data_IF_337897546031
#
_entry.id   IF_337897546031
#
_cell.length_a   1.000
_cell.length_b   1.000
_cell.length_c   1.000
_cell.angle_alpha   90.00
_cell.angle_beta   90.00
_cell.angle_gamma   90.00
#
_symmetry.space_group_name_H-M   'P 1'
#
loop_
_entity.id
_entity.type
_entity.pdbx_description
1 polymer ?
#
# COMPACT_ATOMS: atom_id res chain seq x y z
N UNK A 1 -1.84 -13.37 -31.95
CA UNK A 1 -1.93 -14.02 -30.35
C UNK A 1 -1.62 -13.30 -29.26
N UNK A 2 -2.52 -13.14 -28.59
CA UNK A 2 -2.50 -12.61 -27.17
C UNK A 2 -1.84 -13.76 -26.11
N UNK A 3 -0.62 -13.36 -25.03
CA UNK A 3 -0.29 -14.39 -24.37
C UNK A 3 -1.16 -14.34 -23.29
N UNK A 4 -1.76 -15.41 -23.09
CA UNK A 4 -2.68 -15.61 -21.63
C UNK A 4 -1.96 -15.50 -20.35
N UNK A 5 -2.11 -14.23 -19.53
CA UNK A 5 -1.29 -13.88 -18.61
C UNK A 5 -1.87 -15.09 -17.64
N UNK A 6 -1.21 -15.31 -16.94
CA UNK A 6 -0.90 -15.86 -15.73
C UNK A 6 -1.10 -15.58 -14.25
N UNK A 7 -2.53 -16.05 -13.56
CA UNK A 7 -2.51 -15.60 -12.89
C UNK A 7 -1.45 -15.23 -11.70
N UNK A 8 -1.30 -14.77 -10.93
CA UNK A 8 0.09 -14.52 -9.79
C UNK A 8 -0.29 -15.22 -8.69
N UNK A 9 0.15 -16.19 -8.09
CA UNK A 9 -0.10 -16.72 -6.63
C UNK A 9 1.09 -16.54 -5.61
N UNK A 10 0.16 -15.92 -5.14
CA UNK A 10 1.38 -14.69 -3.70
C UNK A 10 1.18 -15.52 -2.48
N UNK A 11 2.58 -14.96 -1.59
CA UNK A 11 2.43 -15.73 -0.44
C UNK A 11 3.17 -17.16 0.07
N UNK A 12 3.50 -17.26 -0.90
CA UNK A 12 4.20 -18.59 -0.65
C UNK A 12 5.45 -18.52 -0.23
N UNK A 13 6.52 -17.12 -0.29
CA UNK A 13 7.57 -16.74 0.45
C UNK A 13 7.30 -16.85 1.51
N UNK A 14 6.24 -16.98 2.51
CA UNK A 14 5.94 -16.87 4.21
C UNK A 14 6.56 -18.15 4.05
N UNK A 15 6.13 -19.21 3.20
CA UNK A 15 6.72 -20.64 3.69
C UNK A 15 7.52 -21.44 2.91
N UNK A 16 8.20 -20.33 2.31
CA UNK A 16 9.95 -21.08 2.07
C UNK A 16 9.68 -21.98 0.53
N UNK A 17 8.67 -21.55 0.08
CA UNK A 17 8.16 -22.92 -1.10
C UNK A 17 7.62 -21.91 -2.31
N UNK A 18 8.15 -22.41 -3.65
CA UNK A 18 7.86 -22.19 -5.06
C UNK A 18 6.50 -22.75 -5.33
N UNK A 19 5.98 -21.85 -6.20
CA UNK A 19 5.03 -22.34 -6.80
C UNK A 19 4.73 -24.25 -7.62
N UNK A 20 5.99 -24.38 -7.65
CA UNK A 20 6.41 -25.83 -8.18
C UNK A 20 6.11 -26.78 -7.17
N UNK A 21 6.56 -26.49 -6.30
CA UNK A 21 6.97 -27.36 -4.47
C UNK A 21 5.40 -26.89 -4.08
N UNK A 22 4.78 -26.07 -3.92
CA UNK A 22 3.08 -26.09 -3.51
C UNK A 22 2.06 -27.04 -4.29
N UNK A 23 2.60 -27.04 -5.77
CA UNK A 23 1.88 -28.07 -6.56
C UNK A 23 2.63 -29.52 -6.12
N UNK A 24 3.44 -29.97 -5.74
CA UNK A 24 4.04 -30.93 -5.31
C UNK A 24 3.70 -31.82 -4.08
N UNK A 25 2.91 -30.74 -3.01
CA UNK A 25 1.89 -31.19 -1.82
C UNK A 25 0.63 -31.93 -2.62
N UNK A 26 0.00 -32.00 -3.68
CA UNK A 26 -0.59 -32.60 -3.98
C UNK A 26 -2.50 -32.59 -3.64
N UNK A 27 -2.46 -32.91 -2.55
CA UNK A 27 -3.81 -33.46 -1.56
C UNK A 27 -3.92 -32.34 -0.64
N UNK A 28 -3.19 -31.86 -0.08
CA UNK A 28 -3.09 -31.30 1.47
C UNK A 28 -3.60 -29.83 1.29
N UNK A 29 -3.84 -29.69 2.18
CA UNK A 29 -5.26 -28.93 2.21
C UNK A 29 -4.70 -27.26 2.47
N UNK A 30 -5.36 -26.01 2.24
CA UNK A 30 -4.32 -25.00 1.73
C UNK A 30 -5.65 -23.97 2.06
N UNK A 31 -5.37 -22.92 2.85
CA UNK A 31 -6.52 -21.86 2.87
C UNK A 31 -5.80 -20.55 2.00
N UNK A 32 -7.12 -20.33 1.63
CA UNK A 32 -6.51 -18.96 0.35
C UNK A 32 -7.52 -18.36 -0.25
N UNK A 33 -7.00 -16.72 -0.41
CA UNK A 33 -7.85 -16.04 -1.25
C UNK A 33 -7.27 -16.15 -2.07
N UNK A 34 -9.11 -16.03 -3.45
CA UNK A 34 -8.80 -15.99 -4.61
C UNK A 34 -9.63 -14.79 -4.68
N UNK A 35 -8.80 -13.55 -5.47
CA UNK A 35 -9.77 -12.19 -5.95
C UNK A 35 -9.86 -11.84 -6.95
N UNK A 36 -11.31 -11.74 -7.37
CA UNK A 36 -11.65 -11.37 -8.83
C UNK A 36 -11.29 -9.78 -9.30
N UNK A 37 -10.72 -10.10 -11.42
CA UNK A 37 -10.52 -8.80 -11.31
C UNK A 37 -11.05 -7.85 -11.19
N UNK A 38 -10.50 -6.79 -11.43
CA UNK A 38 -11.23 -5.75 -11.80
C UNK A 38 -12.06 -5.24 -12.95
N UNK A 39 -12.18 -5.85 -14.12
CA UNK A 39 -13.08 -5.72 -14.75
C UNK A 39 -12.05 -4.72 -15.87
N UNK A 40 -12.39 -4.82 -17.09
CA UNK A 40 -11.65 -3.09 -17.67
C UNK A 40 -12.91 -1.69 -17.35
N UNK A 41 -11.83 -1.01 -17.64
CA UNK A 41 -12.38 0.12 -16.52
C UNK A 41 -12.21 1.44 -17.95
N UNK A 42 -11.88 1.02 -19.14
CA UNK A 42 -11.83 1.95 -19.90
C UNK A 42 -13.41 1.99 -20.79
N UNK A 43 -14.19 1.27 -20.85
CA UNK A 43 -15.68 1.39 -21.10
C UNK A 43 -16.93 2.05 -20.21
N UNK A 44 -16.05 2.17 -18.88
CA UNK A 44 -16.72 2.60 -17.96
C UNK A 44 -16.68 4.63 -17.55
N UNK A 45 -15.26 5.27 -18.90
CA UNK A 45 -15.29 6.63 -18.89
C UNK A 45 -16.28 7.03 -19.44
N UNK A 46 -16.96 6.64 -20.53
CA UNK A 46 -17.94 7.58 -20.90
C UNK A 46 -19.10 7.77 -19.59
N UNK A 47 -19.23 6.92 -18.63
CA UNK A 47 -20.95 7.17 -17.25
C UNK A 47 -19.85 7.94 -16.71
N UNK A 48 -21.54 9.04 -15.85
CA UNK A 48 -21.01 9.42 -14.69
C UNK A 48 -20.37 8.33 -13.49
N UNK A 49 -20.40 9.63 -12.16
CA UNK A 49 -19.63 8.07 -10.97
C UNK A 49 -20.24 7.13 -10.57
N UNK A 50 -22.16 7.81 -10.33
CA UNK A 50 -23.07 7.05 -10.01
C UNK A 50 -23.69 5.59 -10.86
N UNK A 51 -23.72 6.11 -11.82
CA UNK A 51 -24.02 4.79 -13.19
C UNK A 51 -22.10 3.75 -13.47
N UNK A 52 -21.38 4.40 -13.31
CA UNK A 52 -20.18 3.94 -13.29
C UNK A 52 -20.18 3.33 -12.12
N UNK A 53 -20.71 3.35 -10.83
CA UNK A 53 -20.24 2.54 -9.34
C UNK A 53 -21.85 1.52 -9.73
N UNK A 54 -22.52 1.17 -10.02
CA UNK A 54 -23.46 0.51 -10.40
C UNK A 54 -23.13 -0.50 -11.49
N UNK A 55 -22.41 -0.18 -12.69
CA UNK A 55 -21.70 -0.96 -13.50
C UNK A 55 -20.73 -1.54 -13.21
N UNK A 56 -20.05 -1.27 -12.14
CA UNK A 56 -18.76 -1.99 -11.61
C UNK A 56 -19.22 -2.72 -10.74
N UNK A 57 -20.57 -2.61 -9.96
CA UNK A 57 -21.31 -3.52 -9.05
C UNK A 57 -21.43 -4.65 -9.45
N UNK A 58 -22.40 -4.43 -10.80
CA UNK A 58 -22.72 -5.35 -11.80
C UNK A 58 -21.49 -6.49 -12.32
N UNK A 59 -20.22 -5.64 -12.77
CA UNK A 59 -19.50 -6.77 -13.50
C UNK A 59 -18.69 -6.82 -12.15
N UNK A 60 -18.37 -6.61 -11.23
CA UNK A 60 -18.00 -7.53 -9.55
C UNK A 60 -18.94 -8.72 -9.09
N UNK A 61 -20.23 -8.18 -9.77
CA UNK A 61 -21.28 -9.18 -9.34
C UNK A 61 -20.72 -10.88 -10.16
N UNK A 62 -20.86 -10.51 -11.70
CA UNK A 62 -20.83 -11.47 -12.34
C UNK A 62 -19.70 -12.38 -12.35
N UNK A 63 -18.31 -11.90 -12.13
CA UNK A 63 -17.00 -12.24 -11.93
C UNK A 63 -17.22 -13.49 -10.66
N UNK A 64 -17.87 -12.49 -9.71
CA UNK A 64 -17.82 -13.44 -8.13
C UNK A 64 -18.95 -14.64 -8.56
N UNK A 65 -20.04 -14.38 -9.12
CA UNK A 65 -20.81 -15.52 -9.19
C UNK A 65 -19.50 -16.81 -10.01
N UNK A 66 -19.15 -16.28 -11.28
CA UNK A 66 -18.20 -16.90 -12.36
C UNK A 66 -17.35 -17.81 -10.99
N UNK A 67 -16.76 -17.30 -10.23
CA UNK A 67 -15.55 -17.34 -9.43
C UNK A 67 -16.16 -18.65 -8.49
N UNK A 68 -17.33 -18.81 -7.83
CA UNK A 68 -18.28 -19.27 -7.19
C UNK A 68 -18.58 -20.71 -7.81
N UNK A 69 -19.15 -20.49 -8.99
CA UNK A 69 -18.79 -21.55 -9.53
C UNK A 69 -18.02 -22.76 -9.74
N UNK A 70 -16.53 -22.18 -9.69
CA UNK A 70 -15.85 -23.35 -9.78
C UNK A 70 -14.86 -23.60 -8.73
N UNK A 71 -15.94 -22.71 -7.45
CA UNK A 71 -15.28 -23.06 -6.15
C UNK A 71 -15.46 -24.57 -5.55
N UNK A 72 -14.32 -25.32 -5.19
CA UNK A 72 -14.22 -26.95 -4.73
C UNK A 72 -16.02 -27.42 -3.81
N UNK A 73 -15.59 -25.92 -3.10
CA UNK A 73 -16.60 -26.61 -1.81
C UNK A 73 -17.77 -25.38 -1.30
N UNK A 74 -18.67 -25.80 -0.69
CA UNK A 74 -19.82 -24.87 -0.30
C UNK A 74 -19.07 -24.09 1.24
N UNK A 75 -18.05 -24.55 2.00
CA UNK A 75 -17.84 -23.73 2.66
C UNK A 75 -16.97 -22.73 2.14
N UNK A 76 -17.00 -21.72 2.15
CA UNK A 76 -16.07 -20.21 1.90
C UNK A 76 -16.77 -18.80 2.86
N UNK A 77 -15.46 -18.16 2.66
CA UNK A 77 -16.04 -16.44 3.07
C UNK A 77 -16.15 -15.61 2.27
N UNK A 78 -17.07 -14.49 2.36
CA UNK A 78 -16.95 -13.60 1.07
C UNK A 78 -15.97 -12.25 1.77
N UNK A 79 -14.96 -12.07 0.52
CA UNK A 79 -14.04 -11.31 0.43
C UNK A 79 -15.15 -9.48 -0.22
N UNK A 80 -14.90 -8.96 1.00
CA UNK A 80 -15.43 -7.51 0.18
C UNK A 80 -16.97 -7.54 0.90
N UNK A 81 -17.65 -6.57 0.40
CA UNK A 81 -19.47 -6.48 1.04
C UNK A 81 -20.38 -7.60 0.31
N UNK A 82 -21.24 -7.68 0.30
CA UNK A 82 -22.43 -8.61 0.01
C UNK A 82 -22.78 -7.82 -1.53
N UNK A 83 -22.68 -6.02 -1.63
CA UNK A 83 -22.79 -5.35 -2.87
C UNK A 83 -21.77 -5.67 -3.89
N UNK A 84 -20.57 -5.50 -3.06
CA UNK A 84 -19.08 -5.84 -4.08
C UNK A 84 -18.33 -6.94 -3.43
N UNK A 85 -18.66 -8.08 -3.78
CA UNK A 85 -17.65 -9.07 -3.51
C UNK A 85 -16.38 -8.70 -4.18
N UNK A 86 -15.51 -8.82 -3.46
CA UNK A 86 -13.95 -8.93 -4.04
C UNK A 86 -13.15 -10.07 -4.18
N UNK A 87 -13.69 -11.32 -4.36
CA UNK A 87 -13.01 -12.65 -3.91
C UNK A 87 -13.63 -13.54 -2.82
N UNK A 88 -13.27 -14.53 -2.73
CA UNK A 88 -13.47 -15.70 -2.13
C UNK A 88 -12.34 -16.27 -1.33
N UNK A 89 -12.44 -16.35 0.00
CA UNK A 89 -11.25 -17.15 0.54
C UNK A 89 -11.98 -18.14 1.42
N UNK A 90 -11.17 -19.70 1.85
CA UNK A 90 -11.77 -20.71 2.13
C UNK A 90 -10.36 -21.53 2.05
N UNK A 91 -10.75 -23.30 1.92
CA UNK A 91 -9.86 -24.31 2.87
C UNK A 91 -10.20 -24.60 1.37
N UNK A 92 -9.49 -25.05 0.11
CA UNK A 92 -8.93 -26.29 -0.79
C UNK A 92 -8.03 -26.94 -0.99
N UNK A 93 -8.06 -28.14 -1.83
CA UNK A 93 -7.03 -28.28 -2.12
C UNK A 93 -5.76 -28.24 -2.91
N UNK A 94 -4.79 -28.56 -2.66
CA UNK A 94 -3.37 -28.16 -3.93
C UNK A 94 -3.59 -28.37 -4.93
N UNK A 95 -4.33 -29.29 -5.47
CA UNK A 95 -4.71 -30.17 -6.37
C UNK A 95 -5.95 -28.87 -7.41
N UNK A 96 -6.74 -28.50 -6.64
CA UNK A 96 -7.76 -27.23 -7.23
C UNK A 96 -7.43 -26.22 -7.38
N UNK A 97 -6.19 -25.62 -7.05
CA UNK A 97 -5.09 -24.70 -7.62
C UNK A 97 -5.53 -24.03 -9.06
N UNK A 98 -5.41 -25.26 -9.56
CA UNK A 98 -5.20 -24.90 -10.71
C UNK A 98 -6.77 -24.56 -11.76
N UNK A 99 -7.77 -24.69 -10.84
CA UNK A 99 -9.08 -24.24 -11.25
C UNK A 99 -8.93 -22.57 -11.54
N UNK A 100 -8.21 -22.23 -10.40
CA UNK A 100 -8.32 -20.62 -10.78
C UNK A 100 -6.92 -20.12 -11.75
N UNK A 101 -5.87 -20.62 -11.90
CA UNK A 101 -4.93 -19.91 -12.10
C UNK A 101 -5.03 -19.51 -13.62
N UNK A 102 -6.23 -20.48 -14.65
CA UNK A 102 -5.89 -20.01 -16.26
C UNK A 102 -7.46 -19.36 -15.92
N UNK A 103 -7.84 -18.64 -15.06
CA UNK A 103 -9.24 -17.61 -15.72
C UNK A 103 -8.87 -16.46 -15.21
N UNK A 104 -9.42 -15.30 -16.42
CA UNK A 104 -9.04 -14.42 -16.72
C UNK A 104 -10.08 -13.33 -15.70
N UNK A 105 -11.06 -14.10 -15.44
CA UNK A 105 -11.53 -12.96 -13.88
C UNK A 105 -11.09 -13.27 -12.88
N UNK A 106 -9.81 -14.18 -12.85
CA UNK A 106 -9.07 -13.87 -11.77
C UNK A 106 -8.14 -13.39 -11.53
N UNK A 107 -7.92 -12.03 -10.68
CA UNK A 107 -6.92 -11.38 -10.33
C UNK A 107 -5.71 -11.90 -9.96
N UNK A 108 -5.39 -12.56 -8.59
CA UNK A 108 -4.35 -12.80 -7.68
C UNK A 108 -5.30 -14.25 -6.85
N UNK A 109 -4.05 -15.22 -6.27
CA UNK A 109 -4.37 -16.27 -5.45
C UNK A 109 -3.56 -15.75 -4.44
N UNK A 110 -3.90 -15.16 -2.89
CA UNK A 110 -3.06 -15.26 -2.10
C UNK A 110 -3.19 -16.77 -0.66
N UNK A 111 -1.83 -17.24 -0.68
CA UNK A 111 -2.12 -18.59 0.11
C UNK A 111 -1.74 -18.12 1.63
N UNK A 112 -2.79 -18.39 2.53
CA UNK A 112 -3.03 -17.76 4.21
C UNK A 112 -2.12 -18.71 4.80
N UNK A 113 -2.09 -20.40 5.11
CA UNK A 113 -1.99 -21.13 5.28
C UNK A 113 -2.28 -22.65 4.52
N UNK A 114 -0.96 -23.50 5.09
CA UNK A 114 -1.06 -24.69 4.21
C UNK A 114 -0.25 -25.68 5.67
N UNK A 115 -1.19 -27.04 5.61
CA UNK A 115 -1.89 -27.71 6.57
C UNK A 115 0.12 -28.65 6.86
N UNK A 116 0.04 -28.38 7.64
CA UNK A 116 1.33 -29.32 8.04
C UNK A 116 2.60 -28.49 7.84
N UNK A 117 2.80 -27.24 7.52
CA UNK A 117 3.70 -26.28 6.99
C UNK A 117 3.60 -25.06 7.80
N UNK A 118 4.35 -24.86 8.71
CA UNK A 118 4.47 -23.82 9.78
C UNK A 118 5.25 -22.26 8.58
N UNK A 119 4.42 -20.87 8.85
CA UNK A 119 5.04 -19.52 8.11
C UNK A 119 6.94 -19.55 8.69
N UNK A 120 7.70 -19.14 7.95
CA UNK A 120 9.10 -18.79 8.35
C UNK A 120 8.74 -17.27 8.82
N UNK A 121 9.53 -17.17 10.10
CA UNK A 121 9.65 -16.21 10.41
C UNK A 121 10.68 -15.57 9.96
N UNK A 122 9.88 -14.42 8.82
CA UNK A 122 10.85 -13.44 7.98
C UNK A 122 11.60 -12.74 9.04
N UNK A 123 12.84 -12.88 8.78
CA UNK A 123 13.65 -11.80 9.69
C UNK A 123 13.29 -10.52 8.99
N UNK A 124 12.64 -9.68 10.26
CA UNK A 124 12.13 -8.33 9.62
C UNK A 124 13.95 -7.47 9.27
N UNK A 125 13.35 -7.05 8.02
CA UNK A 125 14.30 -6.57 6.94
C UNK A 125 14.61 -4.74 7.56
N UNK A 126 15.56 -4.18 7.88
CA UNK A 126 15.09 -2.52 7.98
C UNK A 126 15.29 -2.15 6.84
N UNK A 127 14.16 -1.16 7.09
CA UNK A 127 13.57 -0.41 5.68
C UNK A 127 13.63 0.97 5.63
N UNK A 128 13.49 1.91 4.74
CA UNK A 128 13.90 3.16 5.20
C UNK A 128 12.55 4.56 5.60
N UNK A 129 12.38 4.94 6.55
CA UNK A 129 11.31 5.58 7.07
C UNK A 129 11.26 7.05 7.14
N UNK A 130 10.53 8.04 6.69
CA UNK A 130 10.62 9.73 6.58
C UNK A 130 9.94 9.87 8.25
N UNK A 131 10.48 10.46 8.94
CA UNK A 131 9.85 11.22 11.06
C UNK A 131 9.73 12.52 10.87
N UNK A 132 8.76 13.00 10.26
CA UNK A 132 8.52 14.55 10.23
C UNK A 132 8.12 14.63 11.62
N UNK A 133 8.76 15.93 12.32
CA UNK A 133 9.04 15.88 13.88
C UNK A 133 9.26 17.46 14.20
N UNK A 134 8.34 18.29 15.10
CA UNK A 134 8.47 19.45 15.67
C UNK A 134 9.69 19.97 16.49
N UNK A 135 10.35 21.24 16.74
CA UNK A 135 10.98 21.52 17.36
C UNK A 135 10.95 23.14 17.10
N UNK A 136 10.34 23.07 18.87
CA UNK A 136 10.59 24.99 19.31
C UNK A 136 11.67 25.43 19.06
N UNK A 137 12.21 26.64 18.32
CA UNK A 137 13.55 27.33 18.69
C UNK A 137 12.82 28.21 20.22
N UNK A 138 13.89 27.83 21.45
CA UNK A 138 13.89 28.76 22.35
C UNK A 138 15.18 29.70 22.50
N UNK A 139 15.33 30.82 22.71
CA UNK A 139 16.15 31.62 22.85
C UNK A 139 16.10 32.27 24.54
N UNK A 140 17.34 32.42 24.82
CA UNK A 140 17.50 32.80 26.43
C UNK A 140 16.68 34.32 26.75
N UNK A 141 15.75 34.11 27.87
CA UNK A 141 15.41 35.13 27.89
C UNK A 141 13.94 36.16 26.96
N UNK A 142 13.48 35.29 26.04
CA UNK A 142 12.29 35.07 25.43
C UNK A 142 11.43 34.51 26.47
N UNK A 143 10.58 35.60 26.77
CA UNK A 143 9.03 35.11 27.87
C UNK A 143 7.83 35.10 27.08
N UNK A 144 7.73 36.04 25.89
CA UNK A 144 6.27 36.42 25.42
C UNK A 144 6.52 36.21 23.71
N UNK A 145 5.65 36.57 23.07
CA UNK A 145 5.51 36.79 21.79
C UNK A 145 5.43 35.71 20.80
N UNK A 146 5.87 35.76 20.03
CA UNK A 146 5.59 34.78 18.59
C UNK A 146 6.90 33.54 18.94
N UNK A 147 6.80 32.33 19.26
CA UNK A 147 7.82 31.02 19.28
C UNK A 147 7.90 30.58 17.55
N UNK A 148 9.14 30.75 16.93
CA UNK A 148 9.75 29.77 15.92
C UNK A 148 9.40 28.51 16.18
N UNK A 149 9.08 27.68 15.21
CA UNK A 149 8.86 26.00 15.43
C UNK A 149 9.51 25.97 14.07
N UNK A 150 10.30 24.84 14.30
CA UNK A 150 10.99 24.22 12.49
C UNK A 150 9.86 22.41 12.94
N UNK A 151 10.19 22.69 11.28
CA UNK A 151 9.40 21.25 10.94
C UNK A 151 10.61 20.53 10.51
N UNK A 152 10.92 19.21 10.91
CA UNK A 152 11.93 18.31 10.15
C UNK A 152 11.29 17.21 10.08
N UNK A 153 12.21 16.99 8.63
CA UNK A 153 11.58 15.29 8.02
C UNK A 153 13.24 14.83 7.84
N UNK A 154 13.11 13.30 9.07
CA UNK A 154 14.64 13.01 8.99
C UNK A 154 14.32 11.48 8.61
N UNK A 155 14.91 10.70 7.74
CA UNK A 155 15.28 9.81 7.25
C UNK A 155 15.79 8.59 8.27
N UNK A 156 15.44 7.63 8.31
CA UNK A 156 15.91 6.37 9.20
C UNK A 156 15.32 5.13 8.91
N UNK A 157 16.54 4.20 9.05
CA UNK A 157 16.42 2.73 8.47
C UNK A 157 15.61 2.66 9.91
N UNK A 158 14.62 1.51 9.86
CA UNK A 158 13.90 0.90 11.18
C UNK A 158 13.48 -0.17 10.82
N UNK A 159 12.92 -1.20 12.04
CA UNK A 159 11.87 -2.67 11.80
C UNK A 159 10.83 -1.85 10.92
N UNK A 160 9.99 -0.84 11.36
CA UNK A 160 8.60 -0.23 11.26
C UNK A 160 8.43 1.31 11.76
N UNK A 161 7.15 1.75 11.72
CA UNK A 161 7.09 3.08 12.36
C UNK A 161 7.63 3.51 13.58
N UNK A 162 6.94 2.53 14.59
CA UNK A 162 7.51 2.79 15.81
C UNK A 162 8.98 2.75 16.06
N UNK A 163 9.48 1.85 15.50
CA UNK A 163 11.07 1.66 15.55
C UNK A 163 11.37 2.74 15.27
N UNK A 164 11.34 3.46 14.02
CA UNK A 164 11.77 5.03 13.41
C UNK A 164 11.76 5.65 14.19
N UNK A 165 10.29 5.89 14.27
CA UNK A 165 10.21 6.81 16.35
C UNK A 165 11.05 7.35 17.17
N UNK A 166 11.45 6.01 17.99
CA UNK A 166 11.94 5.32 18.99
C UNK A 166 13.29 6.08 18.80
N UNK A 167 13.76 5.31 17.67
CA UNK A 167 15.10 5.47 17.37
C UNK A 167 15.86 7.12 17.30
N UNK A 168 14.40 7.81 16.45
CA UNK A 168 14.56 9.23 16.59
C UNK A 168 14.29 10.16 17.62
N UNK A 169 13.47 9.83 18.14
CA UNK A 169 13.49 10.35 19.30
C UNK A 169 14.74 10.21 20.24
N UNK A 170 15.52 9.52 20.49
CA UNK A 170 16.22 8.90 21.50
C UNK A 170 17.68 10.30 20.61
N UNK A 171 17.81 10.37 19.12
CA UNK A 171 18.41 11.05 18.85
C UNK A 171 18.47 12.51 18.80
N UNK A 172 17.34 13.03 18.79
CA UNK A 172 16.68 14.03 18.66
C UNK A 172 16.80 15.03 20.34
N UNK A 173 16.93 13.87 21.57
CA UNK A 173 17.53 14.48 22.50
C UNK A 173 18.90 15.37 22.59
N UNK A 174 19.82 15.18 21.57
CA UNK A 174 20.96 15.42 21.27
C UNK A 174 20.82 17.12 20.67
N UNK A 175 19.46 17.65 19.98
CA UNK A 175 19.22 18.69 19.82
C UNK A 175 19.28 19.96 20.65
N UNK A 176 18.93 19.49 22.12
CA UNK A 176 18.79 20.47 23.14
C UNK A 176 20.16 20.98 23.63
N UNK A 177 21.54 20.44 22.88
CA UNK A 177 22.72 21.46 23.69
C UNK A 177 22.55 22.83 22.83
N UNK A 178 22.21 24.00 24.16
CA UNK A 178 22.56 25.39 23.46
C UNK A 178 23.67 25.57 22.99
N UNK A 179 23.50 26.58 22.30
CA UNK A 179 24.93 27.71 21.61
C UNK A 179 24.40 28.66 21.69
N UNK A 180 25.68 29.67 21.46
CA UNK A 180 25.66 31.42 21.32
C UNK A 180 25.57 31.35 19.78
N UNK A 181 24.44 32.28 19.80
CA UNK A 181 24.52 32.70 18.06
C UNK A 181 24.99 33.76 18.28
N UNK A 182 24.57 34.63 16.92
CA UNK A 182 25.61 35.71 15.95
C UNK A 182 25.21 37.00 16.79
N UNK A 183 24.11 36.61 17.88
CA UNK A 183 23.76 38.27 18.81
C UNK A 183 24.14 37.81 20.03
N UNK A 184 24.37 37.01 20.45
CA UNK A 184 24.94 37.35 21.57
C UNK A 184 23.86 36.47 22.23
N UNK A 185 23.10 35.93 21.68
CA UNK A 185 21.83 34.91 22.83
C UNK A 185 22.52 33.33 22.55
N UNK A 186 21.92 32.47 23.59
CA UNK A 186 22.01 31.46 24.20
C UNK A 186 20.27 30.65 23.26
N UNK A 187 20.94 29.62 22.18
CA UNK A 187 19.70 29.29 21.19
C UNK A 187 19.76 27.84 21.63
N UNK A 188 18.65 27.14 21.82
CA UNK A 188 18.32 25.71 21.85
C UNK A 188 17.52 25.50 20.58
N UNK A 189 17.35 23.99 20.26
CA UNK A 189 16.04 23.46 19.48
C UNK A 189 15.52 22.56 20.65
N UNK A 190 14.67 22.40 20.78
CA UNK A 190 13.51 21.83 22.05
C UNK A 190 12.43 20.57 20.78
N UNK A 191 12.99 19.52 21.30
CA UNK A 191 12.15 18.81 20.49
C UNK A 191 10.66 18.56 21.21
N UNK A 192 9.64 18.87 20.44
CA UNK A 192 8.34 18.62 21.15
C UNK A 192 7.64 17.74 20.60
N UNK A 193 7.66 16.86 19.70
CA UNK A 193 6.59 15.83 18.91
C UNK A 193 7.40 15.26 17.49
N UNK A 194 6.88 13.75 17.85
CA UNK A 194 6.82 13.46 16.05
C UNK A 194 5.14 13.85 15.62
N UNK A 195 4.99 14.30 14.21
CA UNK A 195 4.13 14.51 13.70
C UNK A 195 3.36 13.50 13.07
N UNK A 196 4.48 12.73 12.24
CA UNK A 196 4.13 11.72 11.46
C UNK A 196 4.83 11.16 11.17
N UNK A 197 5.33 9.45 10.27
CA UNK A 197 6.34 8.55 10.48
C UNK A 197 5.34 8.20 8.90
N UNK A 198 6.40 8.01 7.92
CA UNK A 198 5.80 7.50 6.60
C UNK A 198 6.78 6.43 6.24
N UNK A 199 6.22 5.14 5.86
CA UNK A 199 7.05 3.99 4.95
C UNK A 199 7.74 4.54 3.89
N UNK A 200 8.91 4.52 3.35
CA UNK A 200 9.51 5.64 2.06
C UNK A 200 8.94 4.37 1.15
N UNK A 201 8.64 3.09 1.33
CA UNK A 201 8.67 1.75 0.24
C UNK A 201 10.04 1.40 -0.63
N UNK A 202 10.79 2.05 -0.40
CA UNK A 202 12.06 2.21 -1.33
C UNK A 202 13.34 1.79 -0.75
N UNK A 203 14.07 0.07 -0.95
CA UNK A 203 15.08 -0.39 -0.89
C UNK A 203 15.92 0.77 -0.66
N UNK A 204 16.66 1.27 -1.65
CA UNK A 204 17.78 2.17 -1.94
C UNK A 204 17.41 4.08 -2.32
N UNK A 205 17.66 4.75 -2.01
CA UNK A 205 17.77 6.28 -2.18
C UNK A 205 18.37 6.13 -3.46
N UNK A 206 17.74 6.50 -4.11
CA UNK A 206 17.86 7.31 -5.79
C UNK A 206 18.69 8.60 -5.51
N UNK A 207 19.61 8.45 -6.13
CA UNK A 207 20.64 10.28 -6.04
C UNK A 207 19.93 10.93 -7.00
N UNK A 208 19.29 10.81 -8.09
CA UNK A 208 18.51 11.72 -9.18
C UNK A 208 17.32 12.15 -8.05
N UNK A 209 17.03 11.52 -7.11
CA UNK A 209 16.03 11.91 -6.90
C UNK A 209 15.06 10.64 -6.21
N UNK A 210 14.78 10.99 -4.83
CA UNK A 210 13.77 10.30 -4.19
C UNK A 210 12.47 11.37 -3.38
N UNK A 211 11.44 10.52 -3.83
CA UNK A 211 10.62 11.26 -3.07
C UNK A 211 10.25 10.47 -1.46
N UNK A 212 10.60 11.39 -0.70
CA UNK A 212 10.41 11.30 0.74
C UNK A 212 9.52 11.57 1.73
N UNK A 213 8.75 12.55 1.33
CA UNK A 213 7.61 13.27 1.84
C UNK A 213 6.41 13.96 1.07
N UNK A 214 5.50 13.24 0.82
CA UNK A 214 4.22 14.69 -0.09
C UNK A 214 3.01 14.77 1.37
N UNK A 215 2.43 15.99 1.03
CA UNK A 215 1.49 16.34 1.94
C UNK A 215 0.42 16.54 1.18
N UNK A 216 -1.01 16.31 1.23
CA UNK A 216 -2.29 16.83 0.89
C UNK A 216 -3.00 17.79 1.13
N UNK A 217 -2.24 18.98 0.14
CA UNK A 217 -3.52 19.95 -0.04
C UNK A 217 -4.54 19.85 -0.07
N UNK A 218 -5.25 20.75 0.46
CA UNK A 218 -6.79 20.98 -0.24
C UNK A 218 -6.79 22.31 -1.11
N UNK A 219 -7.52 22.34 -2.17
CA UNK A 219 -7.52 24.18 -2.63
C UNK A 219 -8.67 24.25 -3.35
N UNK A 220 -9.31 25.48 -3.76
CA UNK A 220 -10.68 25.82 -4.49
C UNK A 220 -10.00 25.55 -5.53
N UNK A 221 -11.20 24.79 -5.86
CA UNK A 221 -11.26 24.40 -7.88
C UNK A 221 -11.36 25.21 -8.56
N UNK A 222 -10.20 25.05 -9.90
CA UNK A 222 -10.71 26.44 -10.67
C UNK A 222 -10.85 25.83 -12.61
N UNK A 223 -11.30 26.25 -13.21
CA UNK A 223 -11.50 25.52 -14.36
C UNK A 223 -10.06 24.95 -15.14
N UNK A 224 -9.07 25.69 -15.03
CA UNK A 224 -7.68 25.09 -15.65
C UNK A 224 -7.01 23.88 -15.04
N UNK A 225 -8.07 23.62 -13.37
CA UNK A 225 -7.50 22.03 -12.54
C UNK A 225 -8.56 20.99 -13.32
N UNK A 226 -9.62 21.29 -14.13
CA UNK A 226 -10.16 20.29 -14.56
C UNK A 226 -9.70 19.35 -15.46
N UNK A 227 -9.74 18.06 -14.95
CA UNK A 227 -9.49 16.91 -15.58
C UNK A 227 -10.79 16.09 -16.58
N UNK A 228 -10.46 16.52 -17.77
CA UNK A 228 -11.36 16.05 -19.19
C UNK A 228 -11.40 14.84 -19.71
N UNK A 229 -10.85 13.30 -18.83
CA UNK A 229 -10.49 12.18 -18.98
C UNK A 229 -11.25 11.70 -20.83
N UNK A 230 -12.53 12.10 -21.02
CA UNK A 230 -12.93 11.90 -22.64
C UNK A 230 -12.41 12.43 -23.32
N UNK A 231 -11.61 13.97 -23.39
CA UNK A 231 -10.84 14.10 -24.14
C UNK A 231 -9.78 14.04 -24.86
N UNK A 232 -8.96 13.90 -23.35
CA UNK A 232 -7.51 13.05 -23.93
C UNK A 232 -7.76 11.50 -24.79
N UNK A 233 -9.04 10.83 -24.02
CA UNK A 233 -9.01 9.11 -24.75
C UNK A 233 -9.26 9.76 -26.42
N UNK A 234 -10.42 10.40 -26.65
CA UNK A 234 -10.40 10.88 -27.90
C UNK A 234 -9.13 11.18 -28.25
N UNK A 235 -8.22 12.27 -27.93
CA UNK A 235 -7.20 12.53 -28.91
C UNK A 235 -6.07 11.69 -29.28
N UNK A 236 -5.76 10.53 -28.27
CA UNK A 236 -5.45 8.95 -28.54
C UNK A 236 -5.60 8.30 -29.53
N UNK A 237 -6.87 8.69 -29.66
CA UNK A 237 -7.71 7.71 -30.55
C UNK A 237 -7.59 8.08 -31.99
N UNK A 238 -6.85 9.59 -32.48
CA UNK A 238 -6.95 10.09 -33.37
C UNK A 238 -5.34 10.13 -33.79
N UNK A 239 -4.49 9.68 -33.05
CA UNK A 239 -3.35 9.35 -33.71
C UNK A 239 -2.41 10.70 -33.73
N UNK A 240 -2.51 11.11 -32.51
CA UNK A 240 -1.88 12.45 -32.73
C UNK A 240 -1.57 12.15 -31.13
#
# INVERSE_FOLDING_TARGET
>A
MKLKRKVPVSGLDDFGLSLRELIALKDRMIKVRVHCAYGEQEPLFPFPPDIRRKKMDEVKGDLFLKLRGIWPSKDYTVIGSKKRPGGISGTVRVADIRKFTNKNFVHDIWIEEIEGIRKLKLRKVKSWFAVKAHFAIQIEGQTKGFQEVEERIVIVRAFGCKDAEKILIKAFKKYHDPYLNKYGEMVRWHFEKVVDVYDMNVDTIDPKGTEVFYEFIRRRMKPEYEWHPLKEIKKKKRGV
#
